data_IF_217240899044
#
_entry.id   IF_217240899044
#
_cell.length_a   1.000
_cell.length_b   1.000
_cell.length_c   1.000
_cell.angle_alpha   90.00
_cell.angle_beta   90.00
_cell.angle_gamma   90.00
#
_symmetry.space_group_name_H-M   'P 1'
#
loop_
_entity.id
_entity.type
_entity.pdbx_description
1 polymer ?
#
# COMPACT_ATOMS: atom_id res chain seq x y z
N UNK A 1 43.15 -9.73 1.71
CA UNK A 1 42.03 -9.56 1.12
C UNK A 1 40.58 -9.69 2.18
N UNK A 2 39.97 -8.65 2.63
CA UNK A 2 38.97 -8.79 3.59
C UNK A 2 37.48 -8.84 2.89
N UNK A 3 37.32 -9.96 3.20
CA UNK A 3 35.59 -10.83 2.99
C UNK A 3 34.99 -9.66 3.00
N UNK A 4 34.20 -8.88 2.38
CA UNK A 4 32.59 -8.19 2.76
C UNK A 4 31.71 -9.16 3.35
N UNK A 5 31.28 -8.47 4.82
CA UNK A 5 30.10 -9.47 5.17
C UNK A 5 29.12 -9.69 4.49
N UNK A 6 28.63 -10.94 3.97
CA UNK A 6 27.58 -11.35 4.21
C UNK A 6 26.24 -10.83 4.60
N UNK A 7 25.49 -9.61 4.14
CA UNK A 7 24.00 -9.35 5.03
C UNK A 7 23.19 -10.61 4.42
N UNK A 8 22.69 -11.20 6.02
CA UNK A 8 22.34 -11.86 5.80
C UNK A 8 21.16 -11.62 6.13
N UNK A 9 19.94 -11.61 5.15
CA UNK A 9 18.44 -11.15 5.31
C UNK A 9 18.27 -12.23 5.94
N UNK A 10 17.48 -12.02 7.26
CA UNK A 10 16.94 -12.78 7.67
C UNK A 10 15.97 -13.63 7.11
N UNK A 11 15.93 -14.87 7.04
CA UNK A 11 15.14 -15.73 6.26
C UNK A 11 13.84 -15.91 7.15
N UNK A 12 12.57 -14.96 6.98
CA UNK A 12 11.21 -14.27 7.62
C UNK A 12 10.55 -15.60 7.26
N UNK A 13 9.87 -16.39 8.41
CA UNK A 13 9.08 -17.10 7.93
C UNK A 13 7.65 -16.86 6.95
N UNK A 14 7.06 -17.18 5.99
CA UNK A 14 5.89 -17.42 5.64
C UNK A 14 5.04 -17.37 6.58
N UNK A 15 4.65 -18.49 7.82
CA UNK A 15 3.92 -17.98 9.11
C UNK A 15 4.12 -17.38 10.33
N UNK A 16 4.93 -16.60 10.15
CA UNK A 16 5.26 -15.94 11.50
C UNK A 16 3.94 -14.84 11.74
N UNK A 17 3.19 -15.21 12.85
CA UNK A 17 1.84 -14.47 13.26
C UNK A 17 2.19 -12.99 13.19
N UNK A 18 1.29 -12.71 12.71
CA UNK A 18 0.53 -11.01 13.05
C UNK A 18 0.41 -10.78 13.84
N UNK A 19 0.58 -9.82 14.59
CA UNK A 19 0.78 -9.27 16.03
C UNK A 19 -0.57 -8.64 16.24
N UNK A 20 -1.13 -8.15 15.14
CA UNK A 20 -2.72 -7.27 15.19
C UNK A 20 -3.49 -8.10 14.53
N UNK A 21 -4.35 -8.32 14.84
CA UNK A 21 -5.57 -9.32 14.26
C UNK A 21 -6.92 -8.55 13.93
N UNK A 22 -7.44 -8.52 12.54
CA UNK A 22 -8.62 -8.05 12.40
C UNK A 22 -9.62 -8.53 12.90
N UNK A 23 -11.03 -7.61 12.92
CA UNK A 23 -12.51 -7.84 13.50
C UNK A 23 -13.46 -7.97 12.48
N UNK A 24 -14.40 -8.81 12.28
CA UNK A 24 -16.06 -8.66 11.58
C UNK A 24 -15.56 -9.01 10.27
N UNK A 25 -16.14 -8.80 9.38
CA UNK A 25 -15.72 -9.31 7.56
C UNK A 25 -14.24 -9.70 7.72
N UNK A 26 -13.57 -8.53 8.00
CA UNK A 26 -11.73 -8.34 7.83
C UNK A 26 -11.68 -9.78 8.39
N UNK A 27 -11.53 -9.94 9.39
CA UNK A 27 -11.35 -11.33 10.39
C UNK A 27 -12.16 -12.59 9.61
N UNK A 28 -13.32 -13.11 9.32
CA UNK A 28 -13.87 -13.68 8.54
C UNK A 28 -13.17 -13.82 6.99
N UNK A 29 -12.83 -13.01 5.96
CA UNK A 29 -11.90 -12.89 4.77
C UNK A 29 -10.70 -13.39 5.19
N UNK A 30 -10.11 -13.17 6.08
CA UNK A 30 -8.45 -13.81 6.53
C UNK A 30 -8.66 -14.94 6.76
N UNK A 31 -9.73 -15.27 7.61
CA UNK A 31 -9.71 -17.13 7.83
C UNK A 31 -9.78 -17.95 6.94
N UNK A 32 -10.74 -17.27 5.62
CA UNK A 32 -11.05 -17.89 4.36
C UNK A 32 -9.31 -18.06 3.38
N UNK A 33 -8.72 -17.15 3.01
CA UNK A 33 -7.94 -17.37 2.74
C UNK A 33 -6.66 -17.03 3.16
N UNK A 34 -5.91 -17.36 4.51
CA UNK A 34 -4.72 -17.55 4.88
C UNK A 34 -3.99 -18.55 4.66
N UNK A 35 -4.73 -19.84 4.42
CA UNK A 35 -3.72 -20.76 4.29
C UNK A 35 -3.56 -20.86 3.12
N UNK A 36 -4.71 -20.44 1.98
CA UNK A 36 -4.17 -20.34 0.30
C UNK A 36 -3.03 -19.58 0.39
N UNK A 37 -3.18 -18.34 0.81
CA UNK A 37 -2.15 -17.02 0.21
C UNK A 37 -0.51 -17.54 1.02
N UNK A 38 -0.85 -18.53 2.02
CA UNK A 38 0.55 -19.00 2.91
C UNK A 38 0.97 -19.81 1.49
N UNK A 39 0.23 -21.24 1.20
CA UNK A 39 0.60 -22.23 0.69
C UNK A 39 0.82 -22.11 -0.91
N UNK A 40 1.11 -20.51 -1.26
CA UNK A 40 1.53 -20.15 -2.48
C UNK A 40 3.23 -19.21 -2.22
N UNK A 41 3.68 -18.99 -0.72
CA UNK A 41 4.66 -18.57 -0.36
C UNK A 41 4.76 -17.16 -0.23
N UNK A 42 3.30 -16.71 0.09
CA UNK A 42 2.75 -15.16 0.26
C UNK A 42 2.37 -14.86 1.95
N UNK A 43 2.74 -13.52 2.31
CA UNK A 43 2.38 -13.42 3.88
C UNK A 43 1.03 -11.87 3.41
N UNK A 44 0.19 -11.85 4.27
CA UNK A 44 -0.63 -10.77 4.33
C UNK A 44 -0.22 -10.06 5.03
N UNK A 45 -0.05 -9.10 4.62
CA UNK A 45 -0.14 -7.70 5.56
C UNK A 45 -0.97 -6.98 6.39
N UNK A 46 -2.10 -6.93 5.74
CA UNK A 46 -3.34 -6.37 5.89
C UNK A 46 -4.35 -6.61 5.28
N UNK A 47 -5.37 -7.08 5.91
CA UNK A 47 -6.82 -6.98 5.21
C UNK A 47 -7.91 -6.43 5.63
N UNK A 48 -8.52 -5.20 4.53
CA UNK A 48 -9.48 -3.99 5.11
C UNK A 48 -11.08 -4.22 4.41
N UNK A 49 -12.05 -4.67 4.87
CA UNK A 49 -12.92 -4.32 4.46
C UNK A 49 -14.09 -3.05 4.42
N UNK A 50 -14.00 -2.63 3.74
CA UNK A 50 -14.95 -1.33 3.66
C UNK A 50 -16.56 -1.84 3.09
N UNK A 51 -17.64 -1.29 4.33
CA UNK A 51 -19.14 -1.50 3.43
C UNK A 51 -19.99 -0.27 2.98
N UNK A 52 -20.45 -0.07 2.07
CA UNK A 52 -21.48 0.53 1.99
C UNK A 52 -21.70 0.37 0.36
N UNK A 53 -22.17 1.04 -0.47
CA UNK A 53 -22.78 0.77 -1.71
C UNK A 53 -21.39 0.18 -2.58
N UNK A 54 -20.57 0.49 -2.99
CA UNK A 54 -19.50 0.50 -3.01
C UNK A 54 -18.91 -0.53 -1.92
N UNK A 55 -18.53 -1.82 -1.83
CA UNK A 55 -18.27 -2.46 -0.63
C UNK A 55 -16.64 -2.82 -1.60
N UNK A 56 -15.42 -2.77 -0.73
CA UNK A 56 -14.00 -3.05 -1.32
C UNK A 56 -13.48 -3.83 -0.21
N UNK A 57 -12.83 -5.03 -0.61
CA UNK A 57 -11.93 -6.11 0.02
C UNK A 57 -10.71 -5.80 -0.13
N UNK A 58 -9.74 -5.01 0.12
CA UNK A 58 -8.69 -4.60 0.17
C UNK A 58 -7.30 -5.45 0.94
N UNK A 59 -6.89 -6.24 -0.04
CA UNK A 59 -5.67 -7.28 0.96
C UNK A 59 -4.44 -6.79 0.09
N UNK A 60 -3.50 -6.64 1.28
CA UNK A 60 -2.60 -6.19 1.32
C UNK A 60 -1.42 -7.46 1.08
N UNK A 61 -0.89 -7.96 0.45
CA UNK A 61 0.09 -8.89 0.57
C UNK A 61 2.17 -8.93 -0.35
N UNK A 62 2.28 -9.78 0.50
CA UNK A 62 3.62 -9.73 0.18
C UNK A 62 4.86 -11.22 0.06
N UNK A 63 5.97 -11.32 -0.63
CA UNK A 63 6.62 -12.62 0.16
C UNK A 63 7.19 -11.98 1.11
N UNK A 64 8.03 -13.40 2.18
CA UNK A 64 9.06 -13.22 3.02
C UNK A 64 10.37 -12.32 2.81
N UNK A 65 10.35 -11.50 1.36
CA UNK A 65 11.50 -11.04 1.26
C UNK A 65 10.77 -9.20 1.47
N UNK A 66 9.56 -9.23 1.70
CA UNK A 66 8.91 -7.97 1.35
C UNK A 66 8.86 -6.96 0.50
N UNK A 67 9.12 -7.55 -0.64
CA UNK A 67 8.75 -7.41 -2.32
C UNK A 67 7.23 -8.06 -2.44
N UNK A 68 6.35 -7.22 -3.87
CA UNK A 68 5.50 -8.30 -4.39
C UNK A 68 5.47 -7.31 -5.55
N UNK A 69 5.34 -7.87 -6.74
CA UNK A 69 4.84 -7.43 -8.01
C UNK A 69 3.62 -7.86 -8.93
N UNK A 70 3.50 -7.35 -9.43
CA UNK A 70 2.23 -7.21 -10.12
C UNK A 70 1.53 -8.75 -10.52
N UNK A 71 2.39 -9.90 -10.63
CA UNK A 71 2.13 -10.97 -10.99
C UNK A 71 2.06 -11.63 -9.45
N UNK A 72 2.44 -11.30 -8.39
CA UNK A 72 1.99 -11.96 -7.58
C UNK A 72 0.70 -11.34 -6.72
N UNK A 73 0.65 -10.15 -7.19
CA UNK A 73 -0.75 -9.88 -6.73
C UNK A 73 -1.78 -10.73 -7.72
N UNK A 74 -1.23 -10.79 -8.64
CA UNK A 74 -2.37 -11.54 -10.11
C UNK A 74 -2.85 -13.14 -9.42
N UNK A 75 -1.44 -13.36 -9.09
CA UNK A 75 -1.63 -14.79 -8.74
C UNK A 75 -2.56 -15.43 -7.11
N UNK A 76 -2.13 -14.50 -6.74
CA UNK A 76 -2.73 -14.14 -5.11
C UNK A 76 -4.26 -14.09 -5.50
N UNK A 77 -4.60 -12.90 -6.45
CA UNK A 77 -6.34 -12.93 -6.98
C UNK A 77 -7.16 -13.74 -7.40
N UNK A 78 -6.34 -14.49 -8.12
CA UNK A 78 -6.97 -15.89 -8.87
C UNK A 78 -6.98 -16.62 -7.90
N UNK A 79 -6.19 -16.66 -7.12
CA UNK A 79 -6.16 -18.37 -6.01
C UNK A 79 -7.48 -17.74 -4.83
N UNK A 80 -7.36 -16.99 -4.75
CA UNK A 80 -8.25 -16.54 -3.65
C UNK A 80 -10.14 -16.41 -3.90
N UNK A 81 -9.92 -15.67 -4.94
CA UNK A 81 -11.55 -15.19 -5.48
C UNK A 81 -12.11 -16.00 -5.51
N UNK A 82 -12.25 -17.18 -5.87
CA UNK A 82 -12.91 -18.58 -5.65
C UNK A 82 -13.49 -18.93 -4.26
N UNK A 83 -12.78 -18.99 -3.70
CA UNK A 83 -12.84 -19.18 -2.30
C UNK A 83 -13.28 -18.15 -1.12
N UNK A 84 -13.35 -16.64 -1.77
CA UNK A 84 -14.52 -15.83 -1.09
C UNK A 84 -15.73 -16.22 -1.68
N UNK A 85 -16.05 -16.68 -2.88
CA UNK A 85 -17.12 -16.48 -3.45
C UNK A 85 -17.72 -17.58 -3.25
N UNK A 86 -17.52 -18.59 -2.77
CA UNK A 86 -17.52 -19.75 -2.07
C UNK A 86 -18.26 -19.84 -0.48
N UNK A 87 -17.13 -19.12 0.19
CA UNK A 87 -17.67 -18.70 1.75
C UNK A 87 -18.31 -17.51 1.98
N UNK A 88 -18.82 -16.76 1.31
CA UNK A 88 -19.16 -15.57 0.97
C UNK A 88 -18.80 -14.78 2.84
N UNK A 89 -17.45 -14.08 2.73
CA UNK A 89 -17.76 -13.68 4.22
C UNK A 89 -18.05 -12.12 4.38
N UNK A 90 -18.18 -11.24 3.65
CA UNK A 90 -18.42 -10.17 2.85
C UNK A 90 -20.70 -10.22 3.26
N UNK A 91 -20.76 -10.94 2.58
CA UNK A 91 -22.46 -11.32 2.46
C UNK A 91 -22.94 -10.35 1.28
N UNK A 92 -22.44 -9.85 0.51
CA UNK A 92 -22.41 -8.53 -0.60
C UNK A 92 -22.08 -8.52 -2.11
N UNK A 93 -22.19 -7.96 -3.09
CA UNK A 93 -21.24 -7.54 -4.07
C UNK A 93 -20.53 -7.09 -3.41
N UNK A 94 -18.99 -7.08 -4.12
CA UNK A 94 -17.83 -6.20 -3.43
C UNK A 94 -16.92 -5.86 -4.47
N UNK A 95 -15.91 -5.28 -4.31
CA UNK A 95 -14.65 -5.47 -5.36
C UNK A 95 -13.19 -5.39 -4.94
N UNK A 96 -13.16 -6.65 -5.17
CA UNK A 96 -11.71 -7.33 -4.13
C UNK A 96 -10.36 -6.13 -5.25
N UNK A 97 -9.47 -6.21 -3.68
CA UNK A 97 -8.14 -5.42 -4.51
C UNK A 97 -6.77 -5.64 -3.76
N UNK A 98 -6.59 -6.21 -4.80
CA UNK A 98 -4.73 -6.95 -4.22
C UNK A 98 -3.67 -5.76 -4.24
N UNK A 99 -3.04 -5.72 -3.38
CA UNK A 99 -2.08 -4.57 -3.61
C UNK A 99 -0.44 -5.10 -2.66
N UNK A 100 0.43 -4.23 -3.17
CA UNK A 100 1.75 -4.19 -2.02
C UNK A 100 1.63 -3.24 -0.97
N UNK A 101 2.06 -3.41 0.08
CA UNK A 101 1.85 -2.36 1.23
C UNK A 101 2.78 -1.27 0.72
N UNK A 102 3.66 -1.06 -0.55
CA UNK A 102 4.00 0.06 -0.90
C UNK A 102 5.07 0.96 0.43
N UNK A 103 5.08 2.42 0.10
CA UNK A 103 5.88 3.25 1.30
C UNK A 103 5.46 3.33 2.73
N UNK A 104 4.30 3.77 2.90
CA UNK A 104 3.61 3.71 3.78
C UNK A 104 3.00 2.19 4.69
N UNK A 105 4.38 1.55 4.76
CA UNK A 105 3.50 0.42 4.91
C UNK A 105 3.14 -0.59 6.37
N UNK A 106 2.52 -0.94 6.35
CA UNK A 106 1.98 -1.61 7.96
C UNK A 106 2.93 -2.19 8.25
N UNK A 107 3.38 -2.04 9.72
CA UNK A 107 4.45 -3.28 10.73
C UNK A 107 3.34 -4.16 11.48
N UNK A 108 3.23 -5.26 11.49
CA UNK A 108 2.19 -6.34 11.37
C UNK A 108 2.81 -7.50 12.04
N UNK A 109 4.33 -7.64 12.12
CA UNK A 109 5.09 -8.91 12.56
C UNK A 109 6.62 -8.54 13.01
N UNK A 110 6.96 -9.37 14.12
CA UNK A 110 8.30 -8.46 14.45
C UNK A 110 9.35 -8.49 13.75
N UNK A 111 9.46 -9.57 12.72
CA UNK A 111 10.28 -9.02 11.78
C UNK A 111 10.02 -8.16 10.68
N UNK A 112 8.64 -7.40 11.39
CA UNK A 112 8.66 -6.00 10.53
C UNK A 112 9.35 -4.75 10.83
N UNK A 113 9.54 -4.55 12.73
CA UNK A 113 10.03 -4.13 13.34
C UNK A 113 11.62 -4.36 12.88
N UNK A 114 12.25 -5.30 12.80
CA UNK A 114 13.76 -5.93 12.64
C UNK A 114 14.50 -5.24 11.75
N UNK A 115 13.26 -5.29 10.68
CA UNK A 115 13.34 -5.00 9.10
C UNK A 115 13.79 -3.57 8.94
N UNK A 116 13.03 -2.95 9.57
CA UNK A 116 13.07 -1.36 9.25
C UNK A 116 13.37 -0.12 10.52
N UNK A 117 14.33 -1.40 11.81
CA UNK A 117 15.05 -0.60 12.52
C UNK A 117 16.03 0.06 11.71
N UNK A 118 16.30 1.98 12.69
CA UNK A 118 16.53 3.29 12.08
C UNK A 118 15.85 3.94 11.31
N UNK A 119 14.82 3.21 10.52
CA UNK A 119 13.49 3.89 10.27
C UNK A 119 12.72 5.23 11.10
N UNK A 120 11.72 5.97 10.91
CA UNK A 120 10.85 6.54 11.58
C UNK A 120 9.50 5.84 10.74
N UNK A 121 8.79 5.73 12.23
CA UNK A 121 7.38 4.98 12.35
C UNK A 121 6.63 5.75 13.24
N UNK A 122 5.60 5.75 12.81
CA UNK A 122 4.31 5.57 13.50
C UNK A 122 3.44 4.78 14.07
N UNK A 123 3.44 4.42 15.29
CA UNK A 123 3.13 3.09 16.84
C UNK A 123 2.10 3.68 17.27
N UNK A 124 1.00 3.14 17.26
CA UNK A 124 -0.16 2.97 18.25
C UNK A 124 -0.83 1.98 19.22
N UNK A 125 -0.33 2.05 20.32
CA UNK A 125 -0.87 0.76 21.09
C UNK A 125 -2.10 0.64 21.91
N UNK A 126 -2.57 -0.73 21.83
CA UNK A 126 -4.22 -0.95 21.70
C UNK A 126 -4.31 -0.47 23.47
N UNK A 127 -3.23 -0.79 24.08
CA UNK A 127 -3.48 -0.29 25.80
C UNK A 127 -2.38 0.64 25.71
N UNK A 128 -2.36 2.00 26.80
CA UNK A 128 -1.74 3.20 27.39
C UNK A 128 -0.71 2.72 27.61
N UNK A 129 0.81 2.86 27.16
CA UNK A 129 2.07 2.92 28.44
C UNK A 129 2.18 4.24 28.86
N UNK A 130 2.11 4.16 30.32
CA UNK A 130 2.15 5.23 31.08
C UNK A 130 0.98 6.80 30.61
N UNK A 131 0.43 6.21 30.43
CA UNK A 131 -0.93 7.32 29.84
C UNK A 131 -0.72 7.63 28.40
N UNK A 132 0.01 7.42 27.62
CA UNK A 132 0.49 7.51 25.82
C UNK A 132 -0.14 6.52 25.12
N UNK A 133 -0.72 6.59 24.06
CA UNK A 133 -0.98 5.65 23.39
C UNK A 133 -0.40 5.71 22.04
N UNK A 134 -0.13 6.82 21.32
CA UNK A 134 0.62 7.02 20.19
C UNK A 134 2.08 7.79 19.87
N UNK A 135 3.01 7.12 19.60
CA UNK A 135 4.39 7.44 19.36
C UNK A 135 4.74 7.25 18.10
N UNK A 136 5.82 8.24 17.82
CA UNK A 136 6.03 8.61 16.59
C UNK A 136 7.86 8.90 16.73
N UNK A 137 8.09 8.15 16.14
CA UNK A 137 9.72 8.38 16.61
C UNK A 137 10.84 7.23 15.55
N UNK A 138 12.40 7.01 15.57
CA UNK A 138 13.01 5.81 15.25
C UNK A 138 12.75 4.60 15.81
N UNK A 139 12.74 3.29 14.97
CA UNK A 139 12.90 2.41 15.42
C UNK A 139 13.97 1.83 15.42
N UNK A 140 13.96 1.35 17.10
CA UNK A 140 15.68 0.71 17.20
C UNK A 140 15.09 -1.08 16.81
N UNK A 141 16.47 -1.43 17.17
CA UNK A 141 16.19 -3.53 17.09
C UNK A 141 15.55 -3.83 18.07
N UNK A 142 14.28 -4.90 17.90
CA UNK A 142 13.37 -5.32 18.28
C UNK A 142 13.73 -6.35 19.29
N UNK A 143 13.63 -6.69 20.66
CA UNK A 143 13.70 -7.91 21.17
C UNK A 143 12.68 -8.68 20.77
N UNK A 144 12.68 -9.84 20.17
CA UNK A 144 11.94 -10.86 19.79
C UNK A 144 11.14 -12.20 20.61
N UNK A 145 12.20 -11.82 21.96
CA UNK A 145 11.89 -12.76 23.16
C UNK A 145 11.03 -12.01 23.92
N UNK A 146 11.73 -11.19 23.55
CA UNK A 146 10.43 -9.95 25.23
C UNK A 146 8.89 -9.69 24.70
N UNK A 147 9.62 -9.50 22.98
CA UNK A 147 8.21 -8.70 21.80
C UNK A 147 8.27 -7.49 22.43
N UNK A 148 9.77 -6.65 22.29
CA UNK A 148 9.34 -5.39 22.83
C UNK A 148 10.33 -4.51 21.52
N UNK A 149 9.70 -3.24 20.63
CA UNK A 149 10.70 -2.87 20.24
C UNK A 149 10.93 -1.22 21.31
N UNK A 150 11.95 -1.03 21.11
CA UNK A 150 12.83 0.67 21.73
C UNK A 150 12.34 1.90 20.17
N UNK A 151 11.82 2.64 20.92
CA UNK A 151 11.95 3.30 19.92
C UNK A 151 12.49 5.38 20.38
N UNK A 152 12.84 6.00 19.74
CA UNK A 152 13.56 7.36 19.98
C UNK A 152 12.85 7.70 19.36
N UNK A 153 12.12 8.89 20.38
CA UNK A 153 11.26 10.19 19.82
C UNK A 153 12.56 11.35 19.91
N UNK A 154 12.25 12.02 18.75
CA UNK A 154 13.12 12.91 18.25
C UNK A 154 12.40 14.56 19.03
N UNK A 155 10.66 14.31 19.06
CA UNK A 155 10.15 15.60 19.69
C UNK A 155 9.75 15.89 21.19
N UNK A 156 10.76 15.39 21.94
CA UNK A 156 10.16 15.18 23.40
C UNK A 156 10.70 16.47 24.08
N UNK A 157 9.73 16.70 25.13
CA UNK A 157 9.85 17.93 25.80
C UNK A 157 10.88 17.44 27.03
N UNK A 158 12.04 18.70 26.81
CA UNK A 158 12.71 18.60 28.51
C UNK A 158 12.22 18.06 29.61
N UNK A 159 13.19 17.19 30.29
CA UNK A 159 12.76 16.20 31.42
C UNK A 159 11.93 14.64 31.43
N UNK A 160 11.51 14.23 30.02
CA UNK A 160 11.00 12.81 29.47
C UNK A 160 12.28 12.26 28.81
N UNK A 161 11.71 10.70 29.28
CA UNK A 161 12.80 9.89 27.94
C UNK A 161 12.58 9.67 26.54
N UNK A 162 13.64 10.46 25.70
CA UNK A 162 13.80 10.26 24.56
C UNK A 162 14.04 8.80 23.77
N UNK A 163 14.40 7.54 24.67
CA UNK A 163 13.92 6.16 23.87
C UNK A 163 13.24 5.57 25.00
N UNK A 164 11.87 4.89 24.05
CA UNK A 164 10.80 4.03 25.16
C UNK A 164 10.56 2.80 24.43
N UNK A 165 10.67 1.98 25.60
CA UNK A 165 10.51 0.11 25.17
C UNK A 165 8.82 0.01 25.14
N UNK A 166 8.56 -0.41 23.96
CA UNK A 166 7.33 -0.67 23.36
C UNK A 166 6.92 -1.69 23.27
N UNK A 167 5.99 -2.58 24.46
CA UNK A 167 5.24 -4.16 24.36
C UNK A 167 4.62 -3.75 22.91
N UNK A 168 5.00 -4.99 21.88
CA UNK A 168 4.26 -5.71 20.81
C UNK A 168 3.37 -6.08 21.16
N UNK A 169 2.93 -6.80 21.88
CA UNK A 169 2.31 -7.27 22.76
C UNK A 169 0.93 -6.90 22.61
N UNK A 170 1.23 -5.41 23.29
CA UNK A 170 -0.08 -4.31 22.82
C UNK A 170 0.08 -3.42 21.76
N UNK A 171 0.41 -4.08 20.89
CA UNK A 171 0.22 -3.25 19.20
C UNK A 171 -1.11 -2.96 19.35
N UNK A 172 -1.54 -2.04 18.65
CA UNK A 172 -2.91 -1.99 18.01
C UNK A 172 -2.47 -1.06 16.33
N UNK A 173 -1.55 -0.65 15.99
CA UNK A 173 -1.29 -0.07 14.60
C UNK A 173 0.01 0.10 14.72
N UNK A 174 1.07 0.02 13.26
CA UNK A 174 1.90 1.05 12.94
C UNK A 174 2.30 0.65 11.29
N UNK A 175 2.74 2.06 11.31
CA UNK A 175 3.59 2.34 10.09
C UNK A 175 4.35 3.02 9.95
N UNK A 176 5.05 3.05 8.91
CA UNK A 176 6.44 3.65 8.44
C UNK A 176 6.29 4.80 8.32
N UNK A 177 6.78 6.08 8.71
CA UNK A 177 6.64 7.53 8.08
C UNK A 177 7.38 7.78 7.04
N UNK A 178 6.56 8.47 5.64
CA UNK A 178 7.58 8.51 4.38
C UNK A 178 8.49 9.77 4.60
N UNK A 179 9.44 9.53 4.95
CA UNK A 179 10.59 10.74 4.82
C UNK A 179 11.34 10.29 3.58
N UNK A 180 12.37 10.87 3.09
CA UNK A 180 13.22 11.08 2.24
C UNK A 180 14.10 9.70 1.94
N UNK A 181 14.62 9.58 3.72
CA UNK A 181 15.05 8.50 4.19
C UNK A 181 14.52 7.24 3.41
N UNK A 182 13.50 6.61 3.98
CA UNK A 182 12.36 5.40 3.60
C UNK A 182 12.03 5.79 1.58
N UNK A 183 11.98 6.60 1.04
CA UNK A 183 12.17 6.98 -0.16
C UNK A 183 13.22 6.50 -0.79
N UNK A 184 14.34 6.80 -0.82
CA UNK A 184 15.49 6.27 -0.80
C UNK A 184 15.81 4.71 -0.64
N UNK A 185 15.45 4.17 0.49
CA UNK A 185 15.73 3.00 0.31
C UNK A 185 14.58 2.21 -0.06
N UNK A 186 13.16 2.62 -0.28
CA UNK A 186 12.59 1.17 -0.84
C UNK A 186 12.80 1.79 -2.56
N UNK A 187 13.60 2.94 -3.17
CA UNK A 187 13.74 2.40 -4.04
C UNK A 187 14.77 1.64 -4.22
N UNK A 188 15.89 1.85 -3.52
CA UNK A 188 17.12 0.52 -3.22
C UNK A 188 16.46 -0.54 -3.28
N UNK A 189 15.32 -1.08 -2.71
CA UNK A 189 15.05 -2.31 -2.91
C UNK A 189 14.12 -2.68 -3.76
N UNK A 190 12.86 -1.50 -4.50
CA UNK A 190 12.12 -1.94 -5.14
C UNK A 190 12.54 -2.21 -7.05
N UNK A 191 14.52 -1.98 -6.94
CA UNK A 191 14.87 -1.73 -7.81
C UNK A 191 14.66 -0.08 -9.03
N UNK A 192 15.36 0.01 -10.01
CA UNK A 192 14.83 1.43 -10.80
C UNK A 192 14.10 1.11 -11.71
N UNK A 193 13.00 2.03 -11.89
CA UNK A 193 11.89 1.94 -13.40
C UNK A 193 13.36 1.27 -14.30
N UNK A 194 12.11 0.46 -14.74
CA UNK A 194 12.93 0.27 -16.26
C UNK A 194 13.33 1.95 -16.85
N UNK A 195 14.66 1.77 -17.60
CA UNK A 195 15.24 3.20 -17.88
C UNK A 195 14.16 3.50 -19.22
N UNK A 196 13.58 2.80 -20.08
CA UNK A 196 12.11 3.40 -20.63
C UNK A 196 11.20 3.62 -20.81
N UNK A 197 10.84 4.69 -19.76
CA UNK A 197 9.68 5.48 -19.92
C UNK A 197 9.73 6.81 -19.71
N UNK A 198 9.63 6.80 -21.65
CA UNK A 198 8.82 8.04 -22.14
C UNK A 198 10.04 9.38 -21.89
N UNK A 199 11.25 9.29 -22.82
CA UNK A 199 11.71 10.25 -22.98
C UNK A 199 10.69 10.81 -24.45
N UNK A 200 10.25 12.26 -24.22
CA UNK A 200 9.05 12.58 -25.06
C UNK A 200 10.01 11.90 -26.24
N UNK A 201 9.73 11.24 -27.86
CA UNK A 201 10.01 11.67 -28.56
C UNK A 201 9.53 12.83 -29.05
N UNK A 202 10.00 13.76 -29.64
CA UNK A 202 9.53 15.06 -30.36
C UNK A 202 8.93 14.32 -31.82
N UNK A 203 7.55 14.22 -31.93
CA UNK A 203 6.43 14.19 -32.99
C UNK A 203 6.94 14.48 -34.34
N UNK A 204 7.25 14.50 -34.97
CA UNK A 204 7.52 14.96 -36.18
C UNK A 204 6.20 15.11 -36.71
N UNK A 205 5.82 16.12 -37.58
CA UNK A 205 3.94 16.31 -38.43
C UNK A 205 3.87 15.68 -39.44
N UNK A 206 2.86 14.65 -38.99
CA UNK A 206 2.87 13.51 -40.35
C UNK A 206 2.12 14.42 -41.02
N UNK A 207 2.24 13.98 -42.26
CA UNK A 207 2.41 14.13 -43.79
C UNK A 207 0.78 13.66 -44.49
N UNK A 208 0.00 14.29 -45.07
CA UNK A 208 -1.08 14.47 -45.27
C UNK A 208 -1.59 13.35 -45.94
N UNK A 209 -2.37 11.79 -45.68
CA UNK A 209 -3.15 11.53 -47.33
C UNK A 209 -4.59 11.10 -46.89
N UNK A 210 -5.02 11.13 -47.95
CA UNK A 210 -6.75 11.35 -47.70
C UNK A 210 -7.50 10.34 -47.36
N UNK A 211 -8.87 10.50 -46.56
CA UNK A 211 -9.49 9.47 -46.65
C UNK A 211 -10.62 9.73 -47.22
N UNK A 212 -11.49 8.64 -47.94
CA UNK A 212 -12.72 8.77 -48.61
C UNK A 212 -14.07 9.38 -47.89
N UNK A 213 -14.79 9.64 -48.54
CA UNK A 213 -15.83 10.65 -47.92
C UNK A 213 -17.20 10.04 -47.71
N UNK A 214 -17.61 10.16 -46.66
CA UNK A 214 -18.68 9.72 -45.94
C UNK A 214 -19.92 11.31 -45.36
N UNK A 215 -20.79 11.21 -46.36
CA UNK A 215 -21.90 12.30 -46.62
C UNK A 215 -22.78 12.34 -44.39
N UNK A 216 -22.52 13.19 -44.39
CA UNK A 216 -23.18 13.66 -43.12
C UNK A 216 -24.05 14.68 -43.29
N UNK A 217 -25.20 14.90 -42.62
CA UNK A 217 -26.19 16.18 -42.90
C UNK A 217 -26.24 16.80 -41.73
N UNK A 218 -26.35 18.26 -41.98
CA UNK A 218 -25.42 18.59 -40.60
C UNK A 218 -27.18 19.21 -39.95
N UNK A 219 -27.89 19.83 -39.15
CA UNK A 219 -29.28 20.09 -37.86
C UNK A 219 -28.19 21.69 -37.38
N UNK A 220 -29.32 22.23 -37.53
CA UNK A 220 -29.00 24.13 -37.17
C UNK A 220 -28.46 24.21 -35.82
N UNK A 221 -27.90 25.78 -35.61
CA UNK A 221 -27.59 26.19 -34.73
C UNK A 221 -27.96 26.52 -33.58
N UNK A 222 -27.64 26.78 -32.21
CA UNK A 222 -27.95 27.59 -31.44
C UNK A 222 -27.35 28.75 -31.26
N UNK A 223 -27.92 29.73 -30.78
CA UNK A 223 -26.98 30.98 -30.67
C UNK A 223 -26.25 30.69 -28.73
N UNK A 224 -25.26 31.47 -28.70
CA UNK A 224 -24.18 32.19 -27.85
C UNK A 224 -24.53 33.23 -26.98
N UNK A 225 -24.66 32.99 -25.42
CA UNK A 225 -24.69 34.25 -24.50
C UNK A 225 -23.17 34.50 -24.21
N UNK A 226 -22.95 36.18 -24.10
CA UNK A 226 -21.49 37.23 -24.23
C UNK A 226 -20.95 37.17 -23.11
N UNK A 227 -19.82 37.46 -23.06
CA UNK A 227 -18.59 38.31 -21.94
C UNK A 227 -19.06 38.66 -20.31
N UNK A 228 -17.88 38.53 -19.74
CA UNK A 228 -16.98 39.50 -19.49
C UNK A 228 -15.73 39.05 -19.28
N UNK A 229 -14.82 40.18 -18.73
CA UNK A 229 -13.28 40.08 -18.41
C UNK A 229 -12.63 41.42 -18.17
N UNK A 230 -11.83 41.84 -17.29
CA UNK A 230 -10.66 40.96 -17.04
C UNK A 230 -9.80 41.49 -15.39
N UNK A 231 -9.21 40.99 -14.96
CA UNK A 231 -7.90 41.56 -13.81
C UNK A 231 -7.14 40.77 -13.99
N UNK A 232 -5.54 41.61 -14.42
CA UNK A 232 -4.30 41.22 -14.30
C UNK A 232 -3.84 40.76 -12.49
N UNK A 233 -2.56 40.28 -11.90
CA UNK A 233 -1.46 39.41 -12.74
C UNK A 233 -0.80 38.90 -11.77
N UNK A 234 -0.28 37.75 -11.99
CA UNK A 234 1.42 38.00 -11.28
C UNK A 234 1.65 37.21 -9.67
N UNK A 235 2.17 36.22 -9.55
CA UNK A 235 3.39 35.60 -9.89
C UNK A 235 3.85 34.13 -8.87
N UNK A 236 4.10 33.16 -9.11
CA UNK A 236 5.02 32.58 -8.16
C UNK A 236 5.50 31.29 -9.37
N UNK A 237 6.96 31.08 -8.87
CA UNK A 237 7.25 29.94 -9.70
C UNK A 237 7.08 28.68 -9.38
N UNK A 238 6.54 27.80 -9.78
CA UNK A 238 7.02 26.29 -9.45
C UNK A 238 8.40 25.56 -9.30
N UNK A 239 8.57 25.00 -8.12
CA UNK A 239 9.45 24.25 -8.25
C UNK A 239 9.51 22.75 -9.21
N UNK A 240 10.50 22.45 -10.24
CA UNK A 240 10.52 20.93 -10.53
C UNK A 240 9.93 19.89 -10.24
N UNK A 241 9.19 19.35 -10.70
CA UNK A 241 8.55 17.86 -10.34
C UNK A 241 9.57 16.70 -10.69
N UNK A 242 9.93 16.54 -9.23
CA UNK A 242 10.99 15.09 -9.05
C UNK A 242 10.38 14.04 -9.30
N UNK A 243 10.69 12.97 -9.11
CA UNK A 243 9.94 11.40 -9.75
C UNK A 243 9.02 11.47 -8.52
N UNK A 244 7.90 11.43 -8.67
CA UNK A 244 7.09 10.46 -7.18
C UNK A 244 7.25 9.46 -6.85
N UNK A 245 6.90 8.98 -5.65
CA UNK A 245 7.24 7.77 -5.39
C UNK A 245 6.26 6.99 -6.09
N UNK A 246 7.07 5.56 -6.63
CA UNK A 246 6.38 4.18 -7.05
C UNK A 246 4.87 3.78 -6.29
N UNK A 247 3.78 4.24 -6.74
CA UNK A 247 2.42 3.86 -6.57
C UNK A 247 2.69 2.46 -6.01
N UNK A 248 1.61 2.03 -5.13
CA UNK A 248 1.28 0.59 -4.69
C UNK A 248 0.86 0.07 -5.66
N UNK A 249 1.26 -1.35 -6.20
CA UNK A 249 0.62 -2.51 -7.69
C UNK A 249 -0.76 -2.53 -7.16
N UNK A 250 -1.37 -2.41 -7.76
CA UNK A 250 -2.81 -2.76 -7.54
C UNK A 250 -3.93 -3.08 -8.35
N UNK A 251 -4.62 -4.51 -8.12
CA UNK A 251 -5.09 -5.36 -8.42
C UNK A 251 -6.42 -5.45 -8.03
N UNK A 252 -7.46 -5.15 -9.26
CA UNK A 252 -8.95 -4.85 -9.05
C UNK A 252 -9.76 -6.27 -9.79
N UNK A 253 -10.44 -7.25 -9.23
CA UNK A 253 -11.65 -7.59 -9.80
C UNK A 253 -12.82 -7.32 -8.67
N UNK A 254 -14.39 -7.44 -9.71
CA UNK A 254 -15.62 -6.97 -9.16
C UNK A 254 -16.28 -8.80 -9.16
N UNK A 255 -16.72 -8.29 -7.79
CA UNK A 255 -17.88 -9.36 -7.68
C UNK A 255 -19.40 -9.17 -7.59
N UNK A 256 -20.15 -9.29 -9.29
CA UNK A 256 -21.39 -9.46 -9.09
C UNK A 256 -22.38 -10.16 -8.22
N UNK A 257 -23.43 -9.72 -7.35
CA UNK A 257 -24.19 -10.29 -6.67
C UNK A 257 -25.50 -10.90 -7.80
N UNK A 258 -25.28 -11.77 -8.99
CA UNK A 258 -26.06 -12.03 -9.46
C UNK A 258 -27.40 -13.39 -8.91
N UNK A 259 -28.13 -12.53 -8.31
CA UNK A 259 -28.87 -13.60 -8.07
C UNK A 259 -30.39 -13.13 -9.14
N UNK A 260 -30.42 -13.35 -9.99
CA UNK A 260 -31.08 -13.96 -10.73
C UNK A 260 -32.57 -14.56 -10.17
N UNK A 261 -33.37 -13.57 -9.61
CA UNK A 261 -34.64 -14.21 -9.21
C UNK A 261 -35.55 -14.90 -10.60
N UNK A 262 -34.70 -15.95 -10.57
CA UNK A 262 -36.15 -17.26 -10.67
C UNK A 262 -36.68 -18.13 -10.08
N UNK A 263 -37.81 -17.51 -9.58
CA UNK A 263 -38.84 -18.20 -8.93
C UNK A 263 -39.82 -17.46 -9.71
#
# INVERSE_FOLDING_TARGET
MAQAPETQTPETPVSEKRLVTESGAAARVVQVIEGAVEGLGYRIVRVKVTTGGNATVQIMVERPDGLCAIEDCEAVSRTISPLLDLDDPVGGAYNLEISSPGIDRPLVRVSDFARWAGHEAKVELARPLEGRKRFRGILGEPDVAALTVPIDLPDVKEGLPSRIVLPLADLGEAHLVLTDELIRESLRRGGPPPEDADEPEEDEEPEEEAAPQVRFIPAPKRPKPKADKPVKAKSGTKPAKGPGPKKPVITKANRLKDRDSFH
#
